data_IF_135865597923
#
_entry.id   IF_135865597923
#
_cell.length_a   1.000
_cell.length_b   1.000
_cell.length_c   1.000
_cell.angle_alpha   90.00
_cell.angle_beta   90.00
_cell.angle_gamma   90.00
#
_symmetry.space_group_name_H-M   'P 1'
#
loop_
_entity.id
_entity.type
_entity.pdbx_description
1 polymer ?
#
# COMPACT_ATOMS: atom_id res chain seq x y z
N UNK A 1 -4.21 3.22 -29.43
CA UNK A 1 -5.65 2.63 -28.30
C UNK A 1 -6.17 3.98 -27.94
N UNK A 2 -7.50 3.88 -28.13
CA UNK A 2 -8.39 5.21 -27.95
C UNK A 2 -8.22 5.49 -26.16
N UNK A 3 -7.82 6.19 -26.00
CA UNK A 3 -7.62 6.98 -24.88
C UNK A 3 -9.36 7.05 -24.44
N UNK A 4 -9.89 6.57 -23.76
CA UNK A 4 -11.10 6.45 -22.84
C UNK A 4 -10.54 7.03 -21.88
N UNK A 5 -10.48 9.06 -21.51
CA UNK A 5 -10.34 9.30 -20.27
C UNK A 5 -11.31 8.77 -19.37
N UNK A 6 -10.81 8.41 -18.01
CA UNK A 6 -11.92 7.86 -16.93
C UNK A 6 -12.80 9.15 -16.52
N UNK A 7 -13.78 9.21 -16.27
CA UNK A 7 -14.51 10.44 -15.58
C UNK A 7 -14.04 10.65 -14.62
N UNK A 8 -14.24 12.00 -14.21
CA UNK A 8 -13.29 12.10 -12.83
C UNK A 8 -13.84 11.00 -11.80
N UNK A 9 -15.34 11.05 -11.31
CA UNK A 9 -16.28 9.94 -10.60
C UNK A 9 -15.22 8.62 -10.87
N UNK A 10 -15.20 8.19 -12.03
CA UNK A 10 -14.41 6.85 -12.44
C UNK A 10 -13.34 6.56 -11.75
N UNK A 11 -12.53 7.62 -12.18
CA UNK A 11 -10.91 7.68 -11.61
C UNK A 11 -10.81 7.40 -10.33
N UNK A 12 -12.16 8.43 -9.69
CA UNK A 12 -12.32 8.19 -8.07
C UNK A 12 -12.44 7.22 -7.27
N UNK A 13 -13.68 6.41 -7.94
CA UNK A 13 -13.57 5.24 -7.34
C UNK A 13 -13.02 3.88 -7.81
N UNK A 14 -11.75 4.19 -8.73
CA UNK A 14 -10.63 3.26 -9.00
C UNK A 14 -10.07 3.31 -8.30
N UNK A 15 -9.50 4.86 -8.05
CA UNK A 15 -8.11 4.74 -6.78
C UNK A 15 -8.92 4.61 -5.25
N UNK A 16 -9.96 4.71 -5.18
CA UNK A 16 -10.55 4.35 -3.30
C UNK A 16 -10.59 2.38 -3.53
N UNK A 17 -10.91 2.01 -4.64
CA UNK A 17 -10.61 0.53 -4.87
C UNK A 17 -9.12 0.06 -4.75
N UNK A 18 -8.24 0.52 -5.18
CA UNK A 18 -6.52 0.33 -5.08
C UNK A 18 -6.10 0.99 -4.00
N UNK A 19 -6.57 2.03 -3.11
CA UNK A 19 -6.68 2.39 -1.52
C UNK A 19 -6.85 1.55 -1.07
N UNK A 20 -7.80 0.66 -0.79
CA UNK A 20 -8.71 -0.51 -0.22
C UNK A 20 -7.88 -1.84 -0.26
N UNK A 21 -7.32 -2.31 -1.70
CA UNK A 21 -6.38 -3.11 -2.17
C UNK A 21 -5.22 -2.91 -1.02
N UNK A 22 -4.33 -2.15 -1.77
CA UNK A 22 -3.46 -1.24 -0.43
C UNK A 22 -3.42 -1.87 0.64
N UNK A 23 -4.80 -1.73 1.36
CA UNK A 23 -4.65 -1.50 2.55
C UNK A 23 -4.48 -3.27 3.24
N UNK A 24 -5.41 -4.23 2.59
CA UNK A 24 -5.58 -5.22 2.78
C UNK A 24 -4.69 -5.69 2.74
N UNK A 25 -4.25 -5.93 1.40
CA UNK A 25 -2.83 -6.85 1.23
C UNK A 25 -1.47 -6.26 2.01
N UNK A 26 -1.22 -5.20 2.10
CA UNK A 26 -0.08 -4.73 2.98
C UNK A 26 -0.19 -4.82 4.25
N UNK A 27 -1.74 -5.23 5.01
CA UNK A 27 -1.70 -5.16 6.49
C UNK A 27 -2.11 -6.69 6.50
N UNK A 28 -2.32 -7.27 5.27
CA UNK A 28 -1.87 -9.09 5.59
C UNK A 28 -0.90 -9.16 5.47
N UNK A 29 0.35 -8.91 4.32
CA UNK A 29 1.52 -9.18 4.38
C UNK A 29 2.01 -8.72 5.97
N UNK A 30 2.30 -7.43 6.25
CA UNK A 30 2.83 -7.40 7.62
C UNK A 30 2.62 -7.96 8.62
N UNK A 31 1.30 -8.47 9.13
CA UNK A 31 0.46 -9.23 10.13
C UNK A 31 1.04 -10.67 9.49
N UNK A 32 0.91 -11.34 8.37
CA UNK A 32 1.93 -12.77 8.29
C UNK A 32 3.27 -12.00 8.55
N UNK A 33 4.20 -10.99 8.10
CA UNK A 33 5.81 -10.71 8.44
C UNK A 33 5.97 -10.93 9.86
N UNK A 34 4.72 -10.52 10.85
CA UNK A 34 5.36 -10.28 12.07
C UNK A 34 4.77 -11.34 12.68
N UNK A 35 3.84 -12.50 12.82
CA UNK A 35 3.35 -13.84 12.91
C UNK A 35 4.91 -14.59 12.61
N UNK A 36 5.56 -14.44 11.36
CA UNK A 36 6.59 -15.16 10.66
C UNK A 36 8.02 -14.64 11.91
N UNK A 37 7.97 -13.65 11.97
CA UNK A 37 9.13 -13.06 12.81
C UNK A 37 9.06 -14.00 14.41
N UNK A 38 7.72 -13.47 14.91
CA UNK A 38 7.45 -14.22 16.32
C UNK A 38 7.66 -15.60 16.33
N UNK A 39 7.42 -16.13 15.46
CA UNK A 39 7.32 -17.61 15.36
C UNK A 39 9.10 -18.08 15.09
N UNK A 40 9.62 -17.98 14.67
CA UNK A 40 11.36 -17.75 14.24
C UNK A 40 11.92 -17.08 15.30
N UNK A 41 11.84 -15.96 15.90
CA UNK A 41 12.74 -15.02 16.57
C UNK A 41 12.48 -15.22 18.02
N UNK A 42 11.34 -15.89 18.62
CA UNK A 42 10.55 -15.88 20.00
C UNK A 42 11.02 -14.58 20.47
N UNK A 43 10.94 -13.68 19.85
CA UNK A 43 10.56 -12.60 20.62
C UNK A 43 9.42 -11.07 20.18
N UNK A 44 9.54 -10.14 20.85
CA UNK A 44 7.89 -9.78 20.76
C UNK A 44 8.48 -8.80 19.50
N UNK A 45 7.64 -8.80 18.11
CA UNK A 45 8.29 -7.83 17.16
C UNK A 45 7.97 -6.02 17.50
N UNK A 46 9.09 -5.53 16.76
CA UNK A 46 9.23 -4.01 17.69
C UNK A 46 8.46 -3.49 16.32
N UNK A 47 6.86 -2.86 16.78
CA UNK A 47 5.88 -2.28 16.04
C UNK A 47 6.48 -1.05 15.18
N UNK A 48 7.85 -0.73 15.48
CA UNK A 48 8.89 0.36 14.87
C UNK A 48 8.98 -0.04 13.04
N UNK A 49 9.27 -1.11 13.41
CA UNK A 49 9.62 -2.02 11.88
C UNK A 49 8.51 -1.98 11.35
N UNK A 50 7.21 -2.49 11.68
CA UNK A 50 5.86 -1.71 10.63
C UNK A 50 5.73 -0.82 10.27
N UNK A 51 5.87 0.73 11.36
CA UNK A 51 5.96 1.53 10.96
C UNK A 51 6.73 2.30 9.80
N UNK A 52 7.53 1.83 9.91
CA UNK A 52 8.78 1.96 9.03
C UNK A 52 8.39 1.69 7.79
N UNK A 53 8.47 -0.03 7.11
CA UNK A 53 7.56 -0.44 6.13
C UNK A 53 6.81 0.49 5.56
N UNK A 54 5.76 0.43 6.52
CA UNK A 54 3.84 0.88 5.92
C UNK A 54 4.45 3.04 5.42
N UNK A 55 5.37 3.28 5.91
CA UNK A 55 5.83 4.63 5.86
C UNK A 55 6.62 4.71 4.29
N UNK A 56 7.58 3.80 3.76
CA UNK A 56 7.86 3.48 3.20
C UNK A 56 7.41 3.26 2.05
N UNK A 57 6.13 2.48 2.36
CA UNK A 57 5.46 1.98 0.89
C UNK A 57 4.44 2.94 0.87
N UNK A 58 3.78 3.96 1.51
CA UNK A 58 2.94 4.99 1.45
C UNK A 58 3.57 6.19 1.06
N UNK A 59 5.34 6.35 0.78
CA UNK A 59 6.07 7.29 0.23
C UNK A 59 6.23 6.58 -1.29
N UNK A 60 6.32 5.84 -1.23
CA UNK A 60 6.58 5.20 -2.94
C UNK A 60 5.05 5.29 -3.67
N UNK A 61 4.10 4.80 -2.90
CA UNK A 61 2.53 5.10 -3.76
C UNK A 61 2.08 6.55 -3.93
N UNK A 62 2.82 7.23 -3.10
CA UNK A 62 2.57 8.74 -3.22
C UNK A 62 2.88 9.43 -4.49
N UNK A 63 4.41 9.35 -4.16
CA UNK A 63 5.48 9.34 -5.67
C UNK A 63 4.63 9.09 -6.94
N UNK A 64 4.54 7.30 -7.52
CA UNK A 64 3.95 7.07 -8.57
C UNK A 64 2.86 7.62 -8.73
N UNK A 65 2.00 7.60 -7.64
CA UNK A 65 0.81 9.00 -8.15
C UNK A 65 0.81 10.15 -8.82
N UNK A 66 1.97 10.82 -8.32
CA UNK A 66 2.50 12.02 -8.60
C UNK A 66 3.41 12.03 -10.19
N UNK A 67 3.66 11.25 -10.20
CA UNK A 67 4.34 10.48 -11.47
C UNK A 67 3.02 10.40 -12.83
N UNK A 68 1.76 10.13 -12.68
CA UNK A 68 1.14 9.70 -13.38
C UNK A 68 -0.12 10.78 -13.51
N UNK A 69 -0.29 11.95 -12.46
CA UNK A 69 -0.99 13.15 -12.49
C UNK A 69 -0.16 14.15 -13.47
N UNK A 70 0.93 13.99 -12.97
CA UNK A 70 1.86 14.59 -14.11
C UNK A 70 2.14 14.56 -15.58
N UNK A 71 1.65 13.63 -16.14
CA UNK A 71 1.27 13.02 -17.48
C UNK A 71 0.48 12.98 -18.20
#
# INVERSE_FOLDING_TARGET
MSDSSLSPGQALGRWILDVLIFLVAGGVAAGLSALAYQAVAQTQTPLGIYAVIFAASGLIAYRQTERVLDS
#
